data_IF_902938105504
#
_entry.id   IF_902938105504
#
_cell.length_a   1.000
_cell.length_b   1.000
_cell.length_c   1.000
_cell.angle_alpha   90.00
_cell.angle_beta   90.00
_cell.angle_gamma   90.00
#
_symmetry.space_group_name_H-M   'P 1'
#
loop_
_entity.id
_entity.type
_entity.pdbx_description
1 polymer ?
#
# COMPACT_ATOMS: atom_id res chain seq x y z
N UNK A 1 22.20 -43.01 14.88
CA UNK A 1 22.55 -41.73 15.46
C UNK A 1 23.88 -41.31 14.49
N UNK A 2 23.40 -40.14 14.19
CA UNK A 2 25.03 -39.61 13.57
C UNK A 2 24.42 -37.73 14.10
N UNK A 3 24.90 -37.13 14.73
CA UNK A 3 25.05 -35.82 15.19
C UNK A 3 25.11 -34.83 14.23
N UNK A 4 24.25 -34.28 13.72
CA UNK A 4 24.50 -32.90 13.20
C UNK A 4 25.00 -31.31 14.03
N UNK A 5 26.29 -30.63 13.74
CA UNK A 5 26.83 -29.78 14.44
C UNK A 5 25.94 -28.53 13.79
N UNK A 6 25.44 -27.51 14.76
CA UNK A 6 24.69 -26.77 14.22
C UNK A 6 26.02 -25.22 14.25
N UNK A 7 26.42 -24.14 13.26
CA UNK A 7 26.88 -23.48 13.07
C UNK A 7 26.81 -22.18 13.78
N UNK A 8 28.06 -21.64 14.79
CA UNK A 8 27.75 -20.45 16.03
C UNK A 8 27.25 -19.53 15.03
N UNK A 9 26.27 -18.61 15.73
CA UNK A 9 25.77 -17.25 15.25
C UNK A 9 26.20 -16.04 15.30
N UNK A 10 26.82 -15.30 13.81
CA UNK A 10 27.85 -14.10 13.82
C UNK A 10 25.92 -12.45 14.37
N UNK A 11 26.49 -12.19 15.40
CA UNK A 11 25.80 -11.01 15.68
C UNK A 11 25.50 -9.68 14.24
N UNK A 12 24.34 -9.95 13.48
CA UNK A 12 23.88 -8.99 12.95
C UNK A 12 23.91 -7.44 13.20
N UNK A 13 24.52 -6.70 13.10
CA UNK A 13 24.00 -5.23 13.74
C UNK A 13 23.04 -4.23 12.66
N UNK A 14 21.93 -4.21 12.86
CA UNK A 14 21.08 -3.69 11.82
C UNK A 14 21.16 -2.07 12.01
N UNK A 15 21.43 -1.49 10.96
CA UNK A 15 21.29 0.05 10.47
C UNK A 15 19.71 0.75 11.13
N UNK A 16 19.37 -0.08 12.13
CA UNK A 16 18.48 0.92 12.85
C UNK A 16 18.94 1.65 14.58
N UNK A 17 20.18 1.42 14.53
CA UNK A 17 20.86 2.17 16.10
C UNK A 17 21.05 3.20 15.53
N UNK A 18 21.18 3.62 14.47
CA UNK A 18 21.60 5.06 14.56
C UNK A 18 20.67 6.25 14.61
N UNK A 19 19.40 5.34 14.07
CA UNK A 19 18.89 7.26 13.45
C UNK A 19 17.75 7.20 14.52
N UNK A 20 18.17 6.96 16.18
CA UNK A 20 17.16 6.44 17.34
C UNK A 20 18.40 7.47 18.05
N UNK A 21 19.29 7.43 18.07
CA UNK A 21 20.56 8.27 19.02
C UNK A 21 20.61 9.89 18.48
N UNK A 22 19.57 10.08 17.40
CA UNK A 22 20.24 11.97 16.78
C UNK A 22 18.71 12.29 17.06
N UNK A 23 17.57 11.34 17.26
CA UNK A 23 16.17 11.98 18.22
C UNK A 23 16.20 11.98 19.46
N UNK A 24 16.72 11.23 20.56
CA UNK A 24 16.74 10.93 21.77
C UNK A 24 17.31 12.50 22.74
N UNK A 25 18.03 12.70 21.64
CA UNK A 25 18.89 14.30 22.13
C UNK A 25 18.34 15.31 22.22
N UNK A 26 17.59 15.57 20.65
CA UNK A 26 16.74 17.03 20.14
C UNK A 26 16.37 17.07 21.40
N UNK A 27 14.96 15.96 22.05
CA UNK A 27 13.75 16.32 23.12
C UNK A 27 14.53 16.86 24.20
N UNK A 28 15.68 16.36 24.89
CA UNK A 28 16.20 17.06 26.17
C UNK A 28 16.17 18.53 25.76
N UNK A 29 16.50 18.86 24.71
CA UNK A 29 17.10 20.16 24.55
C UNK A 29 15.46 21.18 24.94
N UNK A 30 14.67 21.12 24.44
CA UNK A 30 13.49 21.78 24.31
C UNK A 30 12.32 21.77 26.15
N UNK A 31 13.01 20.85 26.84
CA UNK A 31 11.85 20.70 28.02
C UNK A 31 11.99 22.17 29.16
N UNK A 32 12.24 22.99 28.51
CA UNK A 32 12.73 24.12 29.48
C UNK A 32 12.52 25.44 28.87
N UNK A 33 12.09 25.90 27.61
CA UNK A 33 12.08 27.48 27.54
C UNK A 33 10.73 27.64 26.49
N UNK A 34 10.10 28.67 26.80
CA UNK A 34 8.54 28.91 26.42
C UNK A 34 8.36 28.66 24.94
N UNK A 35 9.56 28.85 24.43
CA UNK A 35 8.76 28.75 22.28
C UNK A 35 10.24 28.13 22.04
N UNK A 36 9.69 26.81 21.98
CA UNK A 36 10.76 26.45 20.34
C UNK A 36 10.62 26.70 19.36
N UNK A 37 11.57 27.40 19.36
CA UNK A 37 12.13 27.72 17.71
C UNK A 37 12.87 26.69 16.99
N UNK A 38 11.93 25.52 16.07
CA UNK A 38 11.72 24.55 15.24
C UNK A 38 12.45 24.90 14.07
N UNK A 39 12.45 26.15 13.34
CA UNK A 39 13.16 26.48 12.46
C UNK A 39 14.85 27.00 12.63
N UNK A 40 15.67 26.72 13.86
CA UNK A 40 16.75 26.75 13.76
C UNK A 40 17.38 25.46 13.68
N UNK A 41 16.57 24.44 13.88
CA UNK A 41 17.22 22.86 13.88
C UNK A 41 16.31 21.95 12.42
N UNK A 42 16.10 22.67 11.42
CA UNK A 42 15.35 22.18 10.62
C UNK A 42 16.39 22.45 9.14
N UNK A 43 16.57 23.80 9.34
CA UNK A 43 17.35 24.49 8.17
C UNK A 43 19.00 23.53 7.76
N UNK A 44 19.65 23.39 8.95
CA UNK A 44 20.71 22.18 8.31
C UNK A 44 20.09 20.80 8.28
N UNK A 45 18.97 20.48 8.86
CA UNK A 45 18.73 18.88 7.85
C UNK A 45 17.97 19.10 6.40
N UNK A 46 17.13 19.91 6.41
CA UNK A 46 17.15 20.27 4.83
C UNK A 46 18.46 20.19 4.08
N UNK A 47 19.33 21.08 3.74
CA UNK A 47 20.56 21.49 3.35
C UNK A 47 21.13 19.92 3.46
N UNK A 48 21.07 19.19 4.14
CA UNK A 48 21.72 17.59 4.61
C UNK A 48 21.26 16.43 3.61
N UNK A 49 20.20 16.89 3.13
CA UNK A 49 19.18 16.13 2.50
C UNK A 49 19.87 16.39 1.15
N UNK A 50 19.49 18.03 0.55
CA UNK A 50 20.04 18.05 -0.39
C UNK A 50 21.44 17.90 -0.87
N UNK A 51 22.43 18.11 -0.40
CA UNK A 51 23.97 17.45 0.23
C UNK A 51 23.93 16.06 -0.52
N UNK A 52 23.43 15.69 0.53
CA UNK A 52 23.32 13.91 0.22
C UNK A 52 22.58 13.30 -1.18
N UNK A 53 21.40 13.86 -1.76
CA UNK A 53 21.30 13.54 -2.93
C UNK A 53 21.43 14.45 -3.94
N UNK A 54 22.76 15.27 -3.90
CA UNK A 54 23.61 15.71 -4.56
C UNK A 54 24.45 14.74 -5.00
N UNK A 55 25.53 14.31 -3.88
CA UNK A 55 25.97 13.02 -4.29
C UNK A 55 25.05 11.68 -4.66
N UNK A 56 23.89 11.34 -5.15
CA UNK A 56 23.57 10.52 -5.78
C UNK A 56 22.56 9.77 -4.93
N UNK A 57 22.72 9.58 -3.68
CA UNK A 57 22.10 8.47 -2.78
C UNK A 57 20.08 9.22 -2.76
N UNK A 58 19.93 7.62 -3.68
CA UNK A 58 18.19 7.21 -3.35
C UNK A 58 17.50 7.84 -2.00
N UNK A 59 17.55 6.98 -1.26
CA UNK A 59 17.16 7.71 -0.29
C UNK A 59 17.35 9.03 0.17
N UNK A 60 17.95 9.68 0.19
CA UNK A 60 18.28 11.34 0.23
C UNK A 60 17.64 12.07 -0.67
N UNK A 61 17.74 11.33 -2.40
CA UNK A 61 16.68 12.49 -2.79
C UNK A 61 15.20 11.93 -2.40
N UNK A 62 14.64 10.98 -2.24
CA UNK A 62 13.25 10.60 -1.76
C UNK A 62 12.88 11.40 -0.17
N UNK A 63 13.74 11.69 0.61
CA UNK A 63 13.72 12.66 1.62
C UNK A 63 13.50 13.46 1.60
N UNK A 64 14.19 14.53 0.36
CA UNK A 64 14.81 15.62 -0.27
C UNK A 64 13.39 16.06 -0.70
N UNK A 65 12.95 15.60 -1.69
CA UNK A 65 11.65 15.89 -1.98
C UNK A 65 10.46 15.85 -1.02
N UNK A 66 10.48 15.89 -0.12
CA UNK A 66 9.30 15.83 1.10
C UNK A 66 9.61 17.19 1.75
N UNK A 67 10.72 18.08 1.14
CA UNK A 67 11.27 19.13 2.12
C UNK A 67 10.72 20.37 1.03
N UNK A 68 11.00 19.98 -0.13
CA UNK A 68 10.76 20.64 -1.22
C UNK A 68 9.77 22.09 -1.34
N UNK A 69 8.65 21.11 -0.80
CA UNK A 69 7.45 22.65 -0.86
C UNK A 69 8.14 23.56 0.71
N UNK A 70 8.59 23.53 1.44
CA UNK A 70 8.70 24.29 2.27
C UNK A 70 10.08 25.24 2.12
N UNK A 71 10.81 25.05 0.72
CA UNK A 71 11.70 25.98 0.78
C UNK A 71 11.40 27.08 0.51
N UNK A 72 12.21 28.28 1.17
CA UNK A 72 12.04 29.49 0.55
C UNK A 72 12.35 30.12 -0.54
N UNK A 73 11.30 31.01 -1.14
CA UNK A 73 11.69 31.42 -2.17
C UNK A 73 11.38 31.10 -3.80
N UNK A 74 10.47 29.70 -3.58
CA UNK A 74 10.49 29.50 -4.96
C UNK A 74 8.61 28.90 -4.75
N UNK A 75 8.22 29.18 -6.10
CA UNK A 75 6.88 29.10 -6.26
C UNK A 75 5.67 27.70 -5.96
N UNK A 76 5.19 27.48 -5.97
CA UNK A 76 4.66 26.23 -5.31
C UNK A 76 4.31 25.15 -6.89
N UNK A 77 4.10 25.89 -8.00
CA UNK A 77 4.43 24.94 -9.09
C UNK A 77 5.97 24.25 -9.78
N UNK A 78 7.41 25.27 -9.23
CA UNK A 78 7.93 25.10 -9.10
C UNK A 78 8.77 23.77 -8.10
N UNK A 79 8.20 24.09 -6.51
CA UNK A 79 7.87 23.09 -5.66
C UNK A 79 7.62 21.51 -5.90
N UNK A 80 6.69 21.86 -6.70
CA UNK A 80 5.83 20.55 -7.45
C UNK A 80 6.31 19.86 -8.39
N UNK A 81 7.17 20.59 -9.29
CA UNK A 81 8.24 20.36 -10.44
C UNK A 81 9.34 19.76 -9.80
N UNK A 82 10.17 20.04 -8.68
CA UNK A 82 11.06 19.62 -8.08
C UNK A 82 11.23 18.22 -7.43
N UNK A 83 9.66 18.35 -6.95
CA UNK A 83 9.31 16.94 -6.02
C UNK A 83 9.31 15.76 -6.78
N UNK A 84 8.58 16.12 -8.12
CA UNK A 84 8.25 14.96 -8.71
C UNK A 84 10.06 14.62 -9.72
N UNK A 85 10.82 15.64 -9.95
CA UNK A 85 12.15 15.04 -10.38
C UNK A 85 12.94 14.64 -9.52
N UNK A 86 13.28 14.52 -8.18
CA UNK A 86 13.90 14.06 -7.44
C UNK A 86 12.79 12.75 -7.23
N UNK A 87 11.87 12.22 -6.76
CA UNK A 87 11.34 10.83 -6.99
C UNK A 87 11.58 10.22 -7.78
N UNK A 88 11.41 10.98 -9.52
CA UNK A 88 12.09 10.17 -10.40
C UNK A 88 13.44 9.84 -10.45
N UNK A 89 14.55 10.76 -9.83
CA UNK A 89 15.47 10.27 -9.63
C UNK A 89 15.60 9.26 -8.24
N UNK A 90 15.14 9.58 -7.06
CA UNK A 90 15.11 8.70 -6.31
C UNK A 90 14.79 6.96 -6.83
N UNK A 91 13.33 7.05 -7.23
CA UNK A 91 13.11 5.54 -8.39
C UNK A 91 13.56 4.85 -8.94
N UNK A 92 14.55 6.43 -10.08
CA UNK A 92 15.46 5.18 -10.81
C UNK A 92 16.49 4.76 -10.28
N UNK A 93 17.59 5.66 -9.00
CA UNK A 93 18.08 4.97 -8.15
C UNK A 93 17.60 3.61 -7.14
N UNK A 94 16.83 3.23 -7.66
CA UNK A 94 16.20 1.79 -6.59
C UNK A 94 15.55 2.11 -5.19
N UNK A 95 14.87 3.68 -4.97
CA UNK A 95 13.92 3.82 -3.70
C UNK A 95 12.57 3.13 -4.10
N UNK A 96 12.15 2.05 -3.36
CA UNK A 96 10.85 1.53 -3.95
C UNK A 96 9.55 2.63 -3.34
N UNK A 97 9.76 3.46 -2.70
CA UNK A 97 8.83 4.21 -1.95
C UNK A 97 8.68 5.70 -3.33
N UNK A 98 9.85 5.74 -3.86
CA UNK A 98 10.11 6.63 -4.74
C UNK A 98 8.89 6.08 -6.19
N UNK A 99 9.64 4.92 -6.22
CA UNK A 99 8.69 4.54 -7.26
C UNK A 99 7.21 4.41 -7.23
N UNK A 100 6.88 3.64 -6.39
CA UNK A 100 5.71 3.67 -5.84
C UNK A 100 4.73 4.75 -6.15
N UNK A 101 5.56 5.70 -5.59
CA UNK A 101 4.80 7.13 -5.52
C UNK A 101 4.34 7.85 -7.28
N UNK A 102 5.89 7.34 -8.03
CA UNK A 102 5.93 7.91 -9.33
C UNK A 102 5.05 7.34 -10.27
N UNK A 103 4.67 5.79 -10.10
CA UNK A 103 3.88 4.63 -10.99
C UNK A 103 2.64 4.82 -10.61
N UNK A 104 2.13 5.48 -9.18
CA UNK A 104 0.92 6.32 -8.85
C UNK A 104 0.47 7.68 -9.68
N UNK A 105 1.55 8.32 -9.78
CA UNK A 105 1.07 9.50 -10.06
C UNK A 105 0.73 9.54 -12.16
N UNK A 106 1.56 8.39 -12.35
CA UNK A 106 1.40 7.77 -13.83
C UNK A 106 0.11 7.20 -14.19
N UNK A 107 -0.19 6.49 -13.03
CA UNK A 107 -1.70 6.29 -13.09
C UNK A 107 -3.11 7.74 -12.61
N UNK A 108 -2.69 8.62 -12.17
CA UNK A 108 -3.48 8.99 -11.94
C UNK A 108 -4.29 9.46 -10.59
N UNK A 109 -3.50 8.50 -9.61
CA UNK A 109 -3.86 8.11 -8.46
C UNK A 109 -3.07 9.08 -7.69
N UNK A 110 -2.57 10.16 -7.65
CA UNK A 110 -2.24 11.05 -6.89
C UNK A 110 -2.18 12.51 -7.75
N UNK A 111 -2.63 13.67 -6.84
CA UNK A 111 -2.29 14.94 -7.61
C UNK A 111 -0.70 15.13 -8.25
N UNK A 112 -0.55 15.24 -9.46
CA UNK A 112 0.58 15.31 -10.49
C UNK A 112 0.52 15.56 -11.96
N UNK A 113 1.46 16.45 -12.22
CA UNK A 113 1.64 16.85 -13.83
C UNK A 113 2.13 15.99 -14.78
N UNK A 114 2.55 14.75 -13.84
CA UNK A 114 3.38 13.55 -14.90
C UNK A 114 1.86 13.10 -15.90
N UNK A 115 2.36 12.74 -17.35
CA UNK A 115 0.74 12.44 -17.70
C UNK A 115 1.05 10.99 -17.69
N UNK A 116 -0.91 10.35 -18.04
CA UNK A 116 -1.05 9.08 -18.14
C UNK A 116 -0.51 8.48 -18.68
N UNK A 117 0.23 7.20 -18.11
CA UNK A 117 0.77 6.16 -18.51
C UNK A 117 1.01 4.54 -18.11
N UNK A 118 0.68 4.07 -18.64
CA UNK A 118 0.26 2.83 -17.88
C UNK A 118 1.19 1.78 -17.89
N UNK A 119 2.31 2.39 -18.69
CA UNK A 119 3.45 1.43 -19.47
C UNK A 119 4.93 1.84 -18.39
N UNK A 120 5.03 3.20 -18.17
CA UNK A 120 5.60 3.93 -17.07
C UNK A 120 5.13 3.37 -15.81
N UNK A 121 4.04 3.51 -15.17
CA UNK A 121 3.82 2.84 -13.91
C UNK A 121 3.79 1.59 -13.52
N UNK A 122 3.71 0.83 -14.83
CA UNK A 122 4.05 -0.75 -14.80
C UNK A 122 5.89 -0.79 -14.38
N UNK A 123 6.61 -0.12 -15.19
CA UNK A 123 8.24 -0.05 -15.16
C UNK A 123 8.52 0.38 -13.44
N UNK A 124 7.79 1.55 -12.67
CA UNK A 124 7.99 1.70 -11.24
C UNK A 124 7.43 0.62 -10.49
N UNK A 125 7.01 -0.12 -11.07
CA UNK A 125 5.99 -1.00 -9.79
C UNK A 125 6.70 -2.05 -9.33
N UNK A 126 7.47 -2.65 -10.88
CA UNK A 126 8.44 -3.40 -11.06
C UNK A 126 10.08 -3.06 -10.33
N UNK A 127 10.30 -2.15 -10.37
CA UNK A 127 11.13 -1.30 -9.75
C UNK A 127 10.95 -1.77 -7.89
N UNK A 128 9.91 -1.19 -7.96
CA UNK A 128 9.57 -1.26 -6.33
C UNK A 128 9.41 -2.35 -5.99
N UNK A 129 9.10 -3.86 -7.06
CA UNK A 129 9.25 -5.12 -6.34
C UNK A 129 10.47 -5.82 -6.07
N UNK A 130 11.35 -5.47 -7.41
CA UNK A 130 12.42 -5.69 -7.42
C UNK A 130 13.34 -5.13 -5.72
N UNK A 131 12.87 -4.24 -4.83
CA UNK A 131 13.35 -3.49 -4.21
C UNK A 131 12.58 -4.12 -2.86
N UNK A 132 12.00 -5.25 -3.68
CA UNK A 132 10.98 -5.97 -2.26
C UNK A 132 10.09 -5.63 -1.68
N UNK A 133 9.75 -4.24 -1.78
CA UNK A 133 8.17 -3.43 -1.46
C UNK A 133 7.37 -4.13 -1.50
N UNK A 134 6.30 -4.35 -1.45
CA UNK A 134 5.14 -5.17 -1.14
C UNK A 134 3.87 -4.27 -1.59
N UNK A 135 3.82 -3.26 -1.64
CA UNK A 135 3.03 -2.08 -2.62
C UNK A 135 3.07 -2.20 -3.77
N UNK A 136 4.84 -2.55 -4.05
CA UNK A 136 4.31 -3.11 -5.80
C UNK A 136 3.83 -3.87 -6.14
N UNK A 137 4.02 -5.03 -6.01
CA UNK A 137 2.83 -5.95 -5.96
C UNK A 137 1.55 -5.78 -5.79
N UNK A 138 1.23 -5.04 -5.12
CA UNK A 138 -0.19 -4.43 -4.77
C UNK A 138 -0.42 -3.57 -6.08
N UNK A 139 -0.04 -2.43 -6.42
CA UNK A 139 0.31 -2.03 -7.82
C UNK A 139 0.06 -2.83 -8.92
N UNK A 140 0.99 -3.96 -9.11
CA UNK A 140 0.78 -4.53 -10.27
C UNK A 140 -1.03 -4.84 -10.22
N UNK A 141 -1.48 -5.64 -8.59
CA UNK A 141 -2.74 -6.48 -8.64
C UNK A 141 -3.66 -5.11 -9.52
N UNK A 142 -3.85 -3.86 -9.02
CA UNK A 142 -4.16 -2.96 -9.35
C UNK A 142 -4.05 -2.64 -11.13
N UNK A 143 -3.34 -2.52 -11.89
CA UNK A 143 -3.28 -2.27 -13.03
C UNK A 143 -3.74 -3.61 -14.17
N UNK A 144 -3.56 -4.77 -13.45
CA UNK A 144 -4.05 -5.83 -13.95
C UNK A 144 -5.79 -5.72 -13.37
N UNK A 145 -6.26 -5.59 -13.23
CA UNK A 145 -7.27 -5.55 -12.75
C UNK A 145 -8.33 -4.23 -13.28
N UNK A 146 -7.75 -3.20 -13.52
CA UNK A 146 -7.83 -1.96 -14.25
C UNK A 146 -8.02 -2.33 -15.51
N UNK A 147 -6.88 -2.95 -16.30
CA UNK A 147 -6.72 -2.93 -17.68
C UNK A 147 -8.14 -3.95 -18.24
N UNK A 148 -8.56 -4.88 -17.03
CA UNK A 148 -9.49 -6.19 -17.49
C UNK A 148 -10.16 -5.72 -17.59
N UNK A 149 -10.82 -4.47 -16.80
CA UNK A 149 -12.21 -3.76 -16.24
C UNK A 149 -12.19 -2.61 -17.35
N UNK A 150 -11.22 -2.21 -17.93
CA UNK A 150 -11.26 -1.41 -19.17
C UNK A 150 -11.81 -1.84 -20.30
N UNK A 151 -11.08 -2.86 -20.71
CA UNK A 151 -11.43 -3.63 -22.15
C UNK A 151 -12.43 -4.60 -21.86
N UNK A 152 -13.08 -5.22 -20.77
CA UNK A 152 -14.83 -5.62 -20.68
C UNK A 152 -15.46 -4.51 -21.08
N UNK A 153 -15.50 -3.29 -20.54
CA UNK A 153 -16.15 -1.92 -20.87
C UNK A 153 -16.51 -1.88 -22.09
N UNK A 154 -15.03 -1.98 -23.44
CA UNK A 154 -15.52 -1.57 -24.05
C UNK A 154 -15.77 -2.57 -25.34
N UNK A 155 -16.52 -3.60 -24.88
CA UNK A 155 -16.87 -4.91 -25.73
C UNK A 155 -18.66 -5.19 -25.35
N UNK A 156 -18.98 -4.07 -25.09
CA UNK A 156 -20.90 -4.12 -24.85
C UNK A 156 -20.82 -4.89 -23.77
N UNK A 157 -20.57 -4.85 -22.53
CA UNK A 157 -21.01 -5.42 -21.26
C UNK A 157 -21.18 -6.75 -21.41
N UNK A 158 -21.02 -7.75 -22.51
CA UNK A 158 -21.32 -9.08 -22.87
C UNK A 158 -20.12 -10.01 -22.51
N UNK A 159 -18.64 -9.54 -22.38
CA UNK A 159 -17.66 -9.98 -21.90
C UNK A 159 -17.05 -9.73 -20.50
N UNK A 160 -17.88 -8.55 -19.88
CA UNK A 160 -17.48 -8.64 -18.36
C UNK A 160 -18.18 -9.74 -17.32
N UNK A 161 -19.35 -10.47 -17.75
CA UNK A 161 -19.76 -11.32 -17.08
C UNK A 161 -18.49 -12.46 -16.55
N UNK A 162 -17.82 -12.43 -18.05
CA UNK A 162 -17.01 -14.04 -18.02
C UNK A 162 -15.43 -13.31 -17.76
N UNK A 163 -15.32 -11.83 -17.55
CA UNK A 163 -13.83 -11.27 -17.16
C UNK A 163 -13.15 -12.00 -15.99
N UNK A 164 -13.32 -12.62 -15.14
CA UNK A 164 -13.23 -13.18 -13.94
C UNK A 164 -12.04 -14.15 -14.33
N UNK A 165 -12.19 -14.67 -15.45
CA UNK A 165 -11.23 -16.09 -16.14
C UNK A 165 -10.64 -15.34 -16.81
N UNK A 166 -10.35 -14.27 -16.94
CA UNK A 166 -8.84 -13.62 -17.11
C UNK A 166 -7.96 -13.92 -17.10
N UNK A 167 -6.50 -14.33 -17.82
CA UNK A 167 -5.51 -14.58 -16.92
C UNK A 167 -4.41 -13.68 -16.12
N UNK A 168 -5.16 -12.25 -16.24
CA UNK A 168 -4.44 -11.16 -15.65
C UNK A 168 -5.41 -11.36 -14.66
N UNK A 169 -6.41 -11.74 -14.15
CA UNK A 169 -7.00 -11.62 -12.99
C UNK A 169 -6.58 -12.74 -12.37
N UNK A 170 -6.14 -13.78 -12.64
CA UNK A 170 -4.94 -15.01 -11.87
C UNK A 170 -4.12 -14.43 -11.46
N UNK A 171 -3.06 -13.91 -12.66
CA UNK A 171 -1.64 -12.60 -12.44
C UNK A 171 -1.87 -11.73 -10.87
N UNK A 172 -3.11 -10.73 -11.08
CA UNK A 172 -3.08 -10.35 -10.00
C UNK A 172 -3.74 -10.70 -8.54
N UNK A 173 -4.15 -12.00 -8.19
CA UNK A 173 -4.17 -12.87 -7.32
C UNK A 173 -2.86 -13.28 -7.01
N UNK A 174 -2.40 -13.41 -7.95
CA UNK A 174 -0.61 -14.72 -7.45
C UNK A 174 0.00 -12.66 -6.63
N UNK A 175 0.03 -11.59 -7.23
CA UNK A 175 0.35 -10.52 -6.80
C UNK A 175 0.00 -10.26 -5.48
N UNK A 176 -1.26 -10.16 -5.30
CA UNK A 176 -1.70 -10.28 -4.16
C UNK A 176 -1.43 -11.02 -2.79
N UNK A 177 -1.29 -12.54 -3.48
CA UNK A 177 -0.44 -13.02 -2.47
C UNK A 177 0.62 -13.00 -1.76
N UNK A 178 1.69 -12.43 -2.70
CA UNK A 178 3.22 -12.25 -2.61
C UNK A 178 3.22 -11.33 -1.37
N UNK A 179 2.54 -10.03 -1.99
CA UNK A 179 2.28 -8.82 -1.11
C UNK A 179 1.54 -9.19 0.59
N UNK A 180 0.55 -10.03 0.36
CA UNK A 180 -0.08 -10.64 1.84
C UNK A 180 1.39 -11.29 2.73
N UNK A 181 2.10 -12.12 1.88
CA UNK A 181 2.60 -12.66 2.91
C UNK A 181 3.70 -11.96 3.19
N UNK A 182 3.99 -10.63 2.79
CA UNK A 182 4.70 -9.94 3.55
C UNK A 182 4.52 -8.98 4.05
N UNK A 183 3.00 -9.20 4.72
CA UNK A 183 2.36 -8.23 5.65
C UNK A 183 1.22 -7.10 5.31
N UNK A 184 1.18 -6.88 3.75
CA UNK A 184 0.38 -6.01 3.22
C UNK A 184 -0.81 -6.32 3.58
N UNK A 185 -1.60 -5.25 4.28
CA UNK A 185 -2.67 -5.31 4.34
C UNK A 185 -4.05 -5.46 3.56
N UNK A 186 -3.87 -4.39 2.77
CA UNK A 186 -4.94 -4.79 1.84
C UNK A 186 -4.60 -5.59 0.76
N UNK A 187 -3.77 -6.25 0.16
CA UNK A 187 -3.11 -7.58 -0.25
C UNK A 187 -4.29 -8.17 0.55
N UNK A 188 -4.13 -9.10 1.86
CA UNK A 188 -4.38 -9.51 2.81
C UNK A 188 -6.41 -9.36 2.80
N UNK A 189 -6.79 -8.24 2.68
CA UNK A 189 -8.46 -7.57 2.74
C UNK A 189 -8.84 -8.32 1.28
N UNK A 190 -7.77 -7.82 0.31
CA UNK A 190 -8.56 -8.40 -1.22
C UNK A 190 -8.91 -10.03 -1.53
N UNK A 191 -7.59 -10.55 -0.58
CA UNK A 191 -7.31 -12.15 -0.99
C UNK A 191 -8.64 -12.57 -0.08
N UNK A 192 -9.10 -11.99 1.10
CA UNK A 192 -10.62 -12.62 1.84
C UNK A 192 -11.71 -12.22 0.52
N UNK A 193 -11.82 -11.06 -0.23
CA UNK A 193 -12.55 -11.17 -1.36
C UNK A 193 -12.67 -11.98 -2.22
N UNK A 194 -11.30 -12.29 -2.58
CA UNK A 194 -10.91 -13.54 -3.46
C UNK A 194 -11.54 -14.73 -3.16
N UNK A 195 -11.80 -14.85 -1.87
CA UNK A 195 -11.67 -16.22 -1.42
C UNK A 195 -13.85 -16.18 -1.00
N UNK A 196 -14.01 -14.94 -0.99
CA UNK A 196 -15.48 -14.63 -1.05
C UNK A 196 -16.42 -15.21 -1.95
N UNK A 197 -15.58 -14.78 -3.03
CA UNK A 197 -16.63 -14.68 -4.52
C UNK A 197 -15.82 -15.68 -5.03
N UNK A 198 -14.98 -16.51 -4.79
CA UNK A 198 -13.92 -17.28 -5.60
C UNK A 198 -13.50 -16.65 -6.97
N UNK A 199 -12.60 -16.23 -6.78
CA UNK A 199 -11.86 -15.53 -7.94
C UNK A 199 -11.02 -16.67 -7.98
N UNK A 200 -10.43 -17.50 -7.30
CA UNK A 200 -9.54 -18.40 -7.42
C UNK A 200 -9.32 -18.96 -7.42
N UNK A 201 -8.17 -19.90 -8.54
CA UNK A 201 -8.71 -21.59 -9.36
C UNK A 201 -8.88 -21.10 -10.92
N UNK A 202 -8.54 -20.03 -11.67
CA UNK A 202 -8.78 -19.61 -13.32
C UNK A 202 -10.40 -20.20 -13.79
N UNK A 203 -10.89 -20.93 -13.03
CA UNK A 203 -12.02 -21.83 -13.58
C UNK A 203 -13.45 -20.48 -12.81
N UNK A 204 -13.11 -20.33 -11.67
CA UNK A 204 -13.76 -19.75 -10.90
C UNK A 204 -15.45 -20.60 -10.84
N UNK A 205 -16.17 -20.10 -9.80
CA UNK A 205 -16.86 -20.80 -9.72
C UNK A 205 -17.57 -21.14 -7.56
N UNK A 206 -18.81 -22.25 -7.64
CA UNK A 206 -18.59 -22.18 -5.87
C UNK A 206 -18.19 -22.88 -5.18
N UNK A 207 -17.06 -23.83 -6.41
CA UNK A 207 -16.28 -24.86 -5.34
C UNK A 207 -14.84 -23.67 -5.18
N UNK A 208 -14.58 -22.61 -5.55
CA UNK A 208 -13.66 -21.41 -4.93
C UNK A 208 -14.21 -20.87 -3.94
N UNK A 209 -14.96 -20.99 -3.48
CA UNK A 209 -15.33 -20.30 -2.24
C UNK A 209 -14.80 -20.84 -1.20
N UNK A 210 -14.11 -20.50 -0.22
CA UNK A 210 -13.48 -20.57 0.77
C UNK A 210 -13.85 -19.87 2.36
N UNK A 211 -15.03 -19.95 2.47
CA UNK A 211 -15.77 -18.59 3.85
C UNK A 211 -14.48 -19.02 5.19
N UNK A 212 -13.96 -19.64 5.54
CA UNK A 212 -12.83 -19.78 6.47
C UNK A 212 -11.78 -19.50 6.03
N UNK A 213 -11.29 -19.50 5.34
CA UNK A 213 -9.61 -18.82 4.52
C UNK A 213 -10.23 -17.21 4.46
N UNK A 214 -11.50 -16.97 3.61
CA UNK A 214 -11.77 -15.91 3.51
C UNK A 214 -11.55 -14.99 5.05
N UNK A 215 -12.76 -15.03 5.96
CA UNK A 215 -12.43 -14.65 7.49
C UNK A 215 -11.17 -14.66 7.99
N UNK A 216 -9.89 -15.82 7.70
CA UNK A 216 -8.60 -15.45 7.90
C UNK A 216 -8.46 -13.98 7.24
N UNK A 217 -8.02 -14.36 6.23
CA UNK A 217 -7.49 -13.14 5.29
C UNK A 217 -7.96 -12.04 5.94
N UNK A 218 -9.15 -11.76 6.09
CA UNK A 218 -9.62 -10.21 6.84
C UNK A 218 -9.14 -10.19 8.12
N UNK A 219 -9.45 -11.37 8.36
CA UNK A 219 -8.49 -11.08 10.60
C UNK A 219 -7.70 -10.55 10.11
N UNK A 220 -6.21 -11.41 9.50
CA UNK A 220 -5.00 -10.46 8.69
C UNK A 220 -4.77 -9.33 8.57
N UNK A 221 -5.55 -8.92 7.56
CA UNK A 221 -5.36 -7.91 7.26
C UNK A 221 -5.08 -6.41 8.53
N UNK A 222 -5.83 -6.80 9.74
CA UNK A 222 -5.57 -6.16 10.83
C UNK A 222 -6.22 -4.99 10.81
N UNK A 223 -7.26 -4.42 9.21
CA UNK A 223 -8.19 -3.07 9.33
C UNK A 223 -9.15 -3.34 9.47
N UNK A 224 -10.06 -2.43 10.08
CA UNK A 224 -11.33 -2.36 10.80
C UNK A 224 -12.59 -2.69 9.74
N UNK A 225 -12.47 -2.19 8.21
CA UNK A 225 -12.84 -2.76 7.31
C UNK A 225 -13.35 -4.71 7.34
N UNK A 226 -11.63 -5.16 7.20
CA UNK A 226 -11.36 -6.27 7.56
C UNK A 226 -12.14 -7.35 8.49
N UNK A 227 -11.87 -6.55 9.50
CA UNK A 227 -12.81 -7.39 10.83
C UNK A 227 -14.44 -7.45 10.60
N UNK A 228 -14.87 -6.19 10.33
CA UNK A 228 -16.51 -6.19 9.85
C UNK A 228 -16.56 -7.29 8.84
N UNK A 229 -16.15 -7.59 7.94
CA UNK A 229 -16.40 -8.21 6.95
C UNK A 229 -16.71 -9.96 7.70
N UNK A 230 -15.04 -9.67 8.46
CA UNK A 230 -15.09 -11.13 9.35
C UNK A 230 -15.89 -11.67 10.42
N UNK A 231 -16.57 -10.24 10.84
CA UNK A 231 -17.81 -10.24 11.55
C UNK A 231 -18.69 -11.08 11.75
N UNK A 232 -19.18 -10.41 10.28
CA UNK A 232 -20.78 -10.64 9.26
C UNK A 232 -20.39 -12.26 8.66
N UNK A 233 -19.06 -12.94 8.54
CA UNK A 233 -19.48 -13.87 7.63
C UNK A 233 -18.94 -15.07 9.21
N UNK A 234 -18.76 -14.22 10.87
CA UNK A 234 -19.17 -15.31 11.72
C UNK A 234 -20.71 -14.97 12.25
N UNK A 235 -20.63 -14.43 12.13
CA UNK A 235 -22.28 -14.16 12.20
C UNK A 235 -23.14 -15.48 11.37
N UNK A 236 -22.94 -14.66 10.07
CA UNK A 236 -23.85 -15.99 9.65
C UNK A 236 -23.42 -17.76 9.86
N UNK A 237 -22.34 -17.49 10.25
CA UNK A 237 -21.49 -19.28 10.32
C UNK A 237 -22.47 -19.51 11.94
N UNK A 238 -22.87 -18.49 12.95
CA UNK A 238 -23.28 -19.24 14.23
C UNK A 238 -22.47 -18.74 14.79
N UNK A 239 -21.32 -18.07 15.19
CA UNK A 239 -20.16 -18.10 15.75
C UNK A 239 -20.07 -16.60 16.62
N UNK A 240 -20.77 -16.44 17.98
CA UNK A 240 -21.23 -14.97 18.06
C UNK A 240 -20.41 -14.82 19.28
N UNK A 241 -19.76 -15.49 19.46
CA UNK A 241 -18.27 -14.79 20.12
C UNK A 241 -17.11 -14.65 19.21
N UNK A 242 -16.90 -15.13 18.28
CA UNK A 242 -16.18 -14.33 17.25
C UNK A 242 -16.56 -13.37 16.33
N UNK A 243 -17.97 -12.76 15.92
CA UNK A 243 -18.41 -11.76 15.72
C UNK A 243 -18.63 -10.95 16.63
N UNK A 244 -18.63 -11.05 17.68
CA UNK A 244 -18.80 -9.96 18.57
C UNK A 244 -17.25 -9.19 18.91
N UNK A 245 -15.66 -10.45 19.23
CA UNK A 245 -14.68 -10.14 19.56
C UNK A 245 -14.33 -8.97 18.06
N UNK A 246 -14.79 -9.77 17.06
CA UNK A 246 -14.35 -8.34 15.81
C UNK A 246 -15.14 -7.10 15.94
N UNK A 247 -16.03 -7.44 15.72
CA UNK A 247 -17.19 -5.78 16.01
C UNK A 247 -16.02 -5.14 17.10
N UNK A 248 -15.86 -5.76 18.12
CA UNK A 248 -14.90 -4.78 19.22
C UNK A 248 -13.88 -4.30 18.45
N UNK A 249 -13.12 -5.07 17.73
CA UNK A 249 -11.85 -4.85 17.00
C UNK A 249 -12.10 -3.50 15.70
N UNK A 250 -13.14 -3.47 15.30
CA UNK A 250 -13.62 -3.20 14.33
C UNK A 250 -13.38 -1.99 14.90
N UNK A 251 -14.21 -1.28 15.94
CA UNK A 251 -14.89 -0.53 17.11
C UNK A 251 -13.91 0.13 17.74
N UNK A 252 -12.74 -0.33 18.02
CA UNK A 252 -11.69 0.50 18.99
C UNK A 252 -10.87 1.01 17.81
N UNK A 253 -10.80 0.25 16.70
CA UNK A 253 -10.11 1.50 15.33
C UNK A 253 -11.33 2.16 14.74
N UNK A 254 -12.05 2.56 15.36
CA UNK A 254 -13.12 4.02 14.82
C UNK A 254 -13.74 3.31 13.65
N UNK A 255 -14.19 2.17 13.26
CA UNK A 255 -14.94 1.59 12.29
C UNK A 255 -15.96 2.42 11.82
N UNK A 256 -16.91 2.59 13.09
CA UNK A 256 -18.13 3.54 13.61
C UNK A 256 -18.24 5.44 13.19
N UNK A 257 -16.76 5.44 13.54
CA UNK A 257 -16.10 6.74 13.45
C UNK A 257 -16.70 8.06 12.75
N UNK A 258 -17.05 9.09 12.25
CA UNK A 258 -17.20 9.82 11.25
C UNK A 258 -16.25 10.35 10.72
N UNK A 259 -15.06 10.53 11.35
CA UNK A 259 -13.83 10.94 11.46
C UNK A 259 -12.93 10.01 9.90
N UNK A 260 -13.32 8.90 10.32
CA UNK A 260 -13.06 7.54 9.40
C UNK A 260 -13.14 7.90 7.90
N UNK A 261 -14.06 7.92 7.82
CA UNK A 261 -14.43 8.88 6.24
C UNK A 261 -13.57 9.70 5.65
N UNK A 262 -13.54 10.85 6.30
CA UNK A 262 -12.44 12.03 6.37
C UNK A 262 -10.66 11.37 6.41
N UNK A 263 -10.66 10.78 6.80
CA UNK A 263 -9.35 10.11 7.18
C UNK A 263 -9.35 9.71 5.73
N UNK A 264 -9.70 8.69 5.42
CA UNK A 264 -9.62 7.62 4.23
C UNK A 264 -9.70 8.39 3.27
N UNK A 265 -10.27 9.71 2.66
CA UNK A 265 -10.15 10.70 1.84
C UNK A 265 -8.96 10.84 1.95
N UNK A 266 -8.24 11.50 2.80
CA UNK A 266 -7.30 12.59 3.46
C UNK A 266 -5.92 11.74 2.72
N UNK A 267 -5.70 10.77 3.90
CA UNK A 267 -4.57 10.09 3.68
C UNK A 267 -4.67 8.60 2.30
N UNK A 268 -5.88 8.55 1.79
CA UNK A 268 -6.30 7.29 1.44
C UNK A 268 -5.95 5.96 2.20
N UNK A 269 -6.68 4.69 1.82
CA UNK A 269 -5.96 3.55 2.18
C UNK A 269 -4.48 3.79 2.27
N UNK A 270 -3.85 3.10 3.64
CA UNK A 270 -2.87 3.05 4.09
C UNK A 270 -1.52 3.80 4.33
N UNK A 271 -1.61 4.91 4.14
CA UNK A 271 -0.84 6.27 4.56
C UNK A 271 -0.32 6.66 3.51
N UNK A 272 -0.72 7.04 2.15
CA UNK A 272 -0.40 7.33 1.11
C UNK A 272 -1.78 7.22 0.19
N UNK A 273 -2.28 8.71 -0.17
CA UNK A 273 -3.14 9.39 -0.67
C UNK A 273 -3.66 8.22 -1.85
N UNK A 274 -4.68 7.95 -2.37
CA UNK A 274 -5.44 7.76 -3.54
C UNK A 274 -5.29 6.07 -3.92
N UNK A 275 -4.87 5.25 -2.80
CA UNK A 275 -5.22 3.76 -2.56
C UNK A 275 -6.66 3.17 -2.41
N UNK A 276 -7.11 3.04 -3.02
CA UNK A 276 -8.39 2.37 -2.57
C UNK A 276 -8.15 1.00 -2.13
N UNK A 277 -9.04 0.46 -1.07
CA UNK A 277 -9.18 -0.62 0.02
C UNK A 277 -9.47 -1.61 -1.29
N UNK A 278 -10.61 -1.33 -1.94
CA UNK A 278 -10.95 -2.64 -3.07
C UNK A 278 -10.39 -2.48 -4.17
N UNK A 279 -9.58 -3.26 -4.47
CA UNK A 279 -9.38 -3.42 -6.20
C UNK A 279 -10.76 -3.50 -7.34
N UNK A 280 -10.43 -3.25 -8.38
CA UNK A 280 -11.91 -3.02 -9.35
C UNK A 280 -11.77 -4.55 -9.85
N UNK A 281 -12.29 -5.62 -8.78
CA UNK A 281 -12.72 -6.25 -9.53
C UNK A 281 -14.34 -6.66 -10.30
N UNK A 282 -13.48 -7.79 -11.34
CA UNK A 282 -14.63 -7.84 -12.59
C UNK A 282 -16.08 -8.46 -11.82
N UNK A 283 -17.03 -8.84 -11.96
CA UNK A 283 -18.24 -9.65 -11.76
C UNK A 283 -17.67 -11.30 -11.29
N UNK A 284 -17.66 -11.70 -10.48
CA UNK A 284 -17.76 -13.16 -9.79
C UNK A 284 -18.57 -13.99 -10.48
N UNK A 285 -18.64 -15.06 -10.70
CA UNK A 285 -19.09 -16.11 -11.77
C UNK A 285 -20.41 -16.09 -11.45
N UNK A 286 -20.91 -15.66 -10.58
CA UNK A 286 -22.87 -15.58 -9.89
C UNK A 286 -22.66 -14.11 -10.32
N UNK A 287 -22.27 -13.21 -10.95
CA UNK A 287 -22.69 -11.86 -11.25
C UNK A 287 -22.51 -11.25 -10.06
N UNK A 288 -22.02 -11.32 -8.82
CA UNK A 288 -22.06 -10.64 -7.91
C UNK A 288 -20.89 -9.68 -7.63
N UNK A 289 -20.48 -8.28 -7.44
CA UNK A 289 -19.21 -7.73 -7.40
C UNK A 289 -19.40 -7.55 -5.83
N UNK A 290 -18.11 -7.60 -5.45
CA UNK A 290 -17.44 -7.08 -4.42
C UNK A 290 -17.51 -5.60 -3.88
N UNK A 291 -18.34 -5.26 -2.66
CA UNK A 291 -19.06 -4.18 -2.29
C UNK A 291 -18.03 -2.68 -1.96
N UNK A 292 -17.63 -2.09 -2.51
CA UNK A 292 -16.84 -1.25 -1.79
C UNK A 292 -17.04 -1.01 -0.61
N UNK A 293 -16.10 -0.44 0.12
CA UNK A 293 -15.79 -0.49 1.56
C UNK A 293 -14.66 0.99 1.81
#
# INVERSE_FOLDING_TARGET
MQGLSLPSTVPFLTPSFAATLFFSSAIHFCLGRPVCHWDALTAPLTQWFADCAARGSALCRQLHSTKVGGTPGITEEEASRRMIELNVQAADGGSAYAAIKIARAHLKLLPSSLPFDLGLAERYFRIAIESSAPDGHYGMAQILLTTVKFEASQEGGAGWSDAFRDRRVQEAIAHLERAAFSGHAFSQFNLGLVHTFGYHGGRGGRDAIDVDLAGMWFERSGIPEGFMVAAGQAGAAGQKDRERRMVDMARSMGYFEPWRKEARQRTGSGGAPGIDLNLPWPPAFDGRVPPEF
#
